data_IF_331647996138
#
_entry.id   IF_331647996138
#
_cell.length_a   1.000
_cell.length_b   1.000
_cell.length_c   1.000
_cell.angle_alpha   90.00
_cell.angle_beta   90.00
_cell.angle_gamma   90.00
#
_symmetry.space_group_name_H-M   'P 1'
#
loop_
_entity.id
_entity.type
_entity.pdbx_description
1 polymer ?
#
# COMPACT_ATOMS: atom_id res chain seq x y z
N UNK A 1 -5.54 -6.68 -17.69
CA UNK A 1 -4.04 -6.34 -17.23
C UNK A 1 -4.24 -5.47 -16.42
N UNK A 2 -3.37 -5.98 -15.16
CA UNK A 2 -3.14 -4.94 -13.64
C UNK A 2 -2.46 -3.64 -14.35
N UNK A 3 -2.83 -2.26 -13.79
CA UNK A 3 -1.67 -1.30 -14.19
C UNK A 3 -1.53 -0.82 -13.01
N UNK A 4 -2.18 -0.84 -11.83
CA UNK A 4 -2.28 -0.23 -10.47
C UNK A 4 -2.19 -0.96 -9.55
N UNK A 5 -1.24 -1.16 -8.37
CA UNK A 5 -1.05 -1.53 -6.98
C UNK A 5 -1.48 -0.57 -6.26
N UNK A 6 -2.35 -1.27 -5.34
CA UNK A 6 -2.87 0.09 -4.21
C UNK A 6 -1.99 -1.14 -2.74
N UNK A 7 -1.63 -0.73 -2.06
CA UNK A 7 -1.03 -1.34 -0.99
C UNK A 7 -1.72 -0.78 0.29
N UNK A 8 -2.00 -1.37 1.19
CA UNK A 8 -2.45 -0.93 2.53
C UNK A 8 -1.07 -0.97 3.00
N UNK A 9 -0.82 -0.28 4.49
CA UNK A 9 0.15 0.02 5.16
C UNK A 9 0.71 -0.84 6.43
N UNK A 10 0.00 -0.63 7.52
CA UNK A 10 0.36 -1.34 8.80
C UNK A 10 -0.20 -2.98 8.47
N UNK A 11 0.70 -3.81 9.06
CA UNK A 11 1.00 -5.16 8.71
C UNK A 11 0.95 -5.67 7.28
N UNK A 12 1.04 -4.58 6.24
CA UNK A 12 1.00 -4.93 4.91
C UNK A 12 2.82 -4.73 4.68
N UNK A 13 2.82 -3.05 4.38
CA UNK A 13 4.28 -3.14 4.30
C UNK A 13 5.35 -3.42 5.62
N UNK A 14 5.07 -3.05 6.55
CA UNK A 14 5.72 -3.55 7.80
C UNK A 14 4.97 -3.83 8.77
N UNK A 15 6.20 -4.22 9.54
CA UNK A 15 5.25 -5.38 11.32
C UNK A 15 4.05 -4.58 11.97
N UNK A 16 4.30 -3.33 12.21
CA UNK A 16 3.60 -2.55 12.97
C UNK A 16 1.99 -2.59 12.71
N UNK A 17 1.08 -2.55 13.59
CA UNK A 17 -0.48 -2.47 13.66
C UNK A 17 -0.86 -1.15 13.47
N UNK A 18 -0.49 -0.16 14.21
CA UNK A 18 -0.89 1.30 13.65
C UNK A 18 0.23 2.48 14.22
N UNK A 19 0.59 3.14 12.96
CA UNK A 19 1.84 3.94 13.08
C UNK A 19 1.26 4.94 13.46
N UNK A 20 -0.78 5.63 13.36
CA UNK A 20 -1.04 6.77 13.79
C UNK A 20 -0.58 7.10 15.32
N UNK A 21 -0.08 6.12 16.32
CA UNK A 21 0.15 6.74 17.48
C UNK A 21 1.31 7.42 17.84
N UNK A 22 2.52 6.63 16.70
CA UNK A 22 3.66 7.54 16.63
C UNK A 22 3.89 8.88 17.13
N UNK A 23 5.31 9.26 17.74
CA UNK A 23 5.35 10.77 18.55
C UNK A 23 6.78 10.60 18.01
N UNK A 24 6.74 12.04 17.76
CA UNK A 24 7.97 12.78 17.20
C UNK A 24 8.95 12.97 18.27
N UNK A 25 11.00 12.87 18.30
CA UNK A 25 11.37 12.28 17.02
C UNK A 25 10.86 11.35 16.19
N UNK A 26 10.97 10.86 15.11
CA UNK A 26 10.97 9.63 14.53
C UNK A 26 12.51 9.65 14.24
N UNK A 27 12.79 8.53 14.48
CA UNK A 27 14.39 8.14 14.32
C UNK A 27 14.57 6.71 13.45
N UNK A 28 14.99 7.13 12.33
CA UNK A 28 15.68 5.73 11.45
C UNK A 28 16.83 5.19 12.25
N UNK A 29 16.71 3.97 12.18
CA UNK A 29 17.72 2.83 13.12
C UNK A 29 18.64 2.47 11.80
N UNK A 30 17.86 1.85 11.15
CA UNK A 30 18.12 1.16 9.45
C UNK A 30 17.60 1.48 8.52
N UNK A 31 18.02 1.51 7.19
CA UNK A 31 17.10 1.56 6.39
C UNK A 31 15.56 0.86 6.11
N UNK A 32 15.68 -0.02 7.13
CA UNK A 32 14.24 -0.97 7.20
C UNK A 32 13.33 -0.57 8.32
N UNK A 33 13.94 -0.02 9.74
CA UNK A 33 13.69 0.21 10.85
C UNK A 33 13.74 1.71 11.16
N UNK A 34 12.34 1.95 11.74
CA UNK A 34 12.12 3.35 12.17
C UNK A 34 11.56 2.89 13.63
N UNK A 35 12.01 3.88 14.37
CA UNK A 35 11.72 4.58 16.10
C UNK A 35 11.43 5.11 16.47
N UNK A 36 10.09 6.05 16.95
CA UNK A 36 9.49 6.51 17.78
C UNK A 36 10.17 7.20 18.83
N UNK A 37 9.64 8.69 19.36
CA UNK A 37 10.18 8.49 20.78
C UNK A 37 9.79 7.85 22.12
N UNK A 38 8.65 6.92 22.26
CA UNK A 38 8.56 6.29 22.76
C UNK A 38 9.32 5.12 23.20
N UNK A 39 9.80 4.50 21.96
CA UNK A 39 10.42 3.45 21.60
C UNK A 39 9.84 2.36 21.07
N UNK A 40 8.98 2.86 20.26
CA UNK A 40 7.58 2.32 19.53
C UNK A 40 8.31 1.89 17.77
N UNK A 41 8.35 0.37 17.69
CA UNK A 41 8.85 0.61 16.14
C UNK A 41 8.39 -0.24 15.40
N UNK A 42 8.80 0.05 14.26
CA UNK A 42 8.25 -0.86 12.93
C UNK A 42 9.35 -1.30 11.85
N UNK A 43 9.09 -2.67 11.49
CA UNK A 43 10.30 -2.84 10.48
C UNK A 43 9.59 -3.65 9.65
N UNK A 44 10.33 -2.85 7.68
CA UNK A 44 9.61 -3.38 6.85
C UNK A 44 9.79 -4.92 6.58
N UNK A 45 8.93 -5.21 6.32
CA UNK A 45 8.86 -6.96 5.94
C UNK A 45 9.90 -7.45 4.75
N UNK A 46 10.12 -8.47 4.60
CA UNK A 46 11.16 -8.66 4.10
C UNK A 46 11.09 -8.30 2.29
N UNK A 47 11.75 -7.95 1.67
CA UNK A 47 12.10 -7.67 -0.09
C UNK A 47 10.82 -6.73 -0.40
N UNK A 48 9.78 -5.87 0.95
CA UNK A 48 9.11 -4.61 0.25
C UNK A 48 9.55 -3.83 -0.58
N UNK A 49 11.11 -3.28 -0.24
CA UNK A 49 11.97 -2.58 -1.23
C UNK A 49 12.23 -2.77 -2.72
N UNK A 50 12.56 -4.41 -2.59
CA UNK A 50 13.11 -4.99 -4.03
C UNK A 50 11.61 -4.69 -4.78
N UNK A 51 10.36 -5.65 -4.82
CA UNK A 51 9.25 -5.22 -5.04
C UNK A 51 8.33 -4.63 -5.57
N UNK A 52 8.90 -3.51 -4.46
CA UNK A 52 8.06 -2.04 -5.01
C UNK A 52 9.04 -1.36 -6.08
N UNK A 53 10.42 -1.62 -6.26
CA UNK A 53 11.18 -1.26 -7.15
C UNK A 53 11.01 -1.94 -8.96
N UNK A 54 10.69 -3.45 -8.59
CA UNK A 54 10.75 -4.15 -9.70
C UNK A 54 9.58 -3.83 -10.41
N UNK A 55 8.49 -3.66 -9.42
CA UNK A 55 6.95 -3.10 -10.05
C UNK A 55 6.81 -1.73 -11.01
N UNK A 56 7.30 -0.99 -10.32
CA UNK A 56 8.09 0.86 -10.85
C UNK A 56 8.40 0.14 -12.71
N UNK A 57 9.64 -0.26 -12.26
CA UNK A 57 10.29 -0.90 -13.50
C UNK A 57 9.33 -1.88 -14.46
N UNK A 58 8.82 -2.64 -14.01
CA UNK A 58 7.42 -3.37 -14.77
C UNK A 58 6.67 -2.28 -15.25
N UNK A 59 6.49 -0.94 -15.17
CA UNK A 59 5.64 0.45 -15.33
C UNK A 59 4.49 0.28 -14.67
N UNK A 60 4.22 -0.52 -13.81
CA UNK A 60 2.92 -0.32 -12.83
C UNK A 60 2.83 0.72 -12.16
N UNK A 61 1.76 1.54 -11.63
CA UNK A 61 1.90 2.84 -10.62
C UNK A 61 1.43 1.94 -9.30
N UNK A 62 1.69 2.49 -8.38
CA UNK A 62 1.83 2.10 -7.07
C UNK A 62 0.93 3.26 -6.22
N UNK A 63 0.32 2.82 -5.03
CA UNK A 63 -0.68 3.42 -4.72
C UNK A 63 -0.42 2.82 -3.31
N UNK A 64 -0.76 4.08 -1.85
CA UNK A 64 -1.05 3.09 -0.95
C UNK A 64 -2.49 3.83 -0.87
N UNK A 65 -3.16 2.99 -0.10
CA UNK A 65 -4.32 3.25 0.80
C UNK A 65 -4.39 2.71 2.06
N UNK A 66 -4.17 3.70 3.11
CA UNK A 66 -3.75 3.11 4.65
C UNK A 66 -5.12 4.23 5.33
N UNK A 67 -5.31 2.93 6.46
CA UNK A 67 -6.22 4.06 7.87
C UNK A 67 -5.06 4.40 8.62
N UNK A 68 -4.67 5.55 8.44
CA UNK A 68 -4.21 5.83 9.40
C UNK A 68 -3.83 7.68 9.67
N UNK A 69 -3.95 8.70 10.75
CA UNK A 69 -3.91 9.97 10.63
C UNK A 69 -2.59 10.18 9.46
N UNK A 70 -3.36 11.12 8.66
CA UNK A 70 -2.07 11.44 7.21
C UNK A 70 -0.91 11.79 7.47
N UNK A 71 -1.21 13.17 8.65
CA UNK A 71 0.43 13.81 8.93
C UNK A 71 1.55 13.10 8.96
N UNK A 72 1.29 11.93 10.29
CA UNK A 72 2.06 10.89 10.58
C UNK A 72 2.66 9.75 9.24
N UNK A 73 1.47 9.28 9.01
CA UNK A 73 1.71 7.79 7.49
C UNK A 73 2.78 9.37 6.49
N UNK A 74 2.14 10.36 6.09
CA UNK A 74 3.17 10.84 5.29
C UNK A 74 5.04 11.54 5.90
N UNK A 75 4.83 11.41 7.19
CA UNK A 75 6.27 10.88 7.79
C UNK A 75 6.80 10.22 8.00
N UNK A 76 5.97 9.07 8.59
CA UNK A 76 7.05 7.99 7.95
C UNK A 76 7.21 7.36 7.02
N UNK A 77 6.40 8.02 5.83
CA UNK A 77 6.47 7.45 4.27
C UNK A 77 8.08 7.54 3.86
N UNK A 78 7.81 9.25 4.61
CA UNK A 78 9.12 10.26 4.10
C UNK A 78 10.83 9.75 4.80
N UNK A 79 10.44 9.50 5.94
CA UNK A 79 11.52 9.36 6.66
C UNK A 79 12.19 7.85 6.55
N UNK A 80 11.48 6.37 6.04
CA UNK A 80 11.57 5.07 5.53
C UNK A 80 12.32 5.40 3.89
N UNK A 81 11.83 6.60 3.25
CA UNK A 81 12.36 7.07 1.84
C UNK A 81 11.81 5.64 1.41
N UNK A 82 10.57 5.91 1.51
CA UNK A 82 9.19 5.01 0.66
C UNK A 82 8.53 5.54 0.12
N UNK A 83 8.15 7.18 0.46
CA UNK A 83 7.90 8.22 -0.38
C UNK A 83 8.13 7.90 -2.20
N UNK A 84 9.27 8.10 -2.50
CA UNK A 84 9.56 7.74 -4.16
C UNK A 84 9.10 6.66 -4.74
N UNK A 85 8.73 5.33 -4.13
CA UNK A 85 7.65 4.30 -4.97
C UNK A 85 6.63 4.94 -4.93
N UNK A 86 5.71 5.57 -4.85
CA UNK A 86 4.37 5.98 -4.85
C UNK A 86 4.14 6.91 -5.88
N UNK A 87 3.34 6.86 -6.36
CA UNK A 87 2.50 8.03 -7.25
C UNK A 87 1.41 8.47 -6.69
N UNK A 88 0.74 7.92 -5.62
CA UNK A 88 -0.52 8.44 -4.83
C UNK A 88 -0.20 7.98 -3.28
N UNK A 89 -0.51 8.34 -2.44
CA UNK A 89 -0.63 8.24 -0.83
C UNK A 89 -1.94 9.20 -0.47
N UNK A 90 -2.74 7.85 0.06
CA UNK A 90 -4.14 8.76 0.28
C UNK A 90 -4.04 7.65 1.58
N UNK A 91 -4.26 8.62 2.97
CA UNK A 91 -4.18 8.47 4.14
C UNK A 91 -5.09 8.59 5.19
N UNK A 92 -6.53 8.00 5.61
CA UNK A 92 -7.71 8.53 6.32
C UNK A 92 -7.82 8.33 7.73
N UNK A 93 -8.11 8.98 8.77
CA UNK A 93 -8.66 8.38 10.24
C UNK A 93 -9.48 7.41 9.87
N UNK A 94 -9.95 6.38 9.05
CA UNK A 94 -11.41 5.83 9.26
C UNK A 94 -10.60 4.28 8.04
N UNK A 95 -11.35 3.19 8.13
CA UNK A 95 -11.05 2.23 7.50
C UNK A 95 -11.75 2.04 6.03
N UNK A 96 -12.35 2.67 6.07
CA UNK A 96 -13.27 2.67 4.02
C UNK A 96 -12.24 2.56 3.09
N UNK A 97 -11.63 1.64 2.29
CA UNK A 97 -10.81 1.72 1.82
C UNK A 97 -11.15 1.64 0.28
N UNK A 98 -12.13 1.56 0.20
CA UNK A 98 -13.35 1.85 -1.32
C UNK A 98 -13.17 3.51 -1.34
N UNK A 99 -13.39 4.19 -0.48
CA UNK A 99 -13.22 5.74 -0.06
C UNK A 99 -11.49 6.32 -0.74
N UNK A 100 -10.89 5.62 -0.16
CA UNK A 100 -9.53 5.98 -0.28
C UNK A 100 -9.02 5.55 -1.81
N UNK A 101 -9.21 4.17 -1.98
CA UNK A 101 -9.02 3.62 -3.48
C UNK A 101 -9.93 4.43 -4.95
N UNK A 102 -10.80 4.90 -4.34
CA UNK A 102 -12.12 5.84 -5.29
C UNK A 102 -11.07 7.18 -5.55
N UNK A 103 -10.54 7.93 -4.32
CA UNK A 103 -9.42 8.99 -4.47
C UNK A 103 -8.66 8.22 -5.32
N UNK A 104 -7.69 7.47 -5.02
CA UNK A 104 -6.90 7.35 -5.92
C UNK A 104 -6.90 7.64 -7.33
N UNK A 105 -8.16 6.71 -7.64
CA UNK A 105 -8.38 6.79 -8.94
C UNK A 105 -8.58 8.21 -9.60
N UNK A 106 -9.75 9.10 -8.87
CA UNK A 106 -9.71 10.56 -9.08
C UNK A 106 -8.34 11.53 -9.27
N UNK A 107 -7.02 10.64 -7.94
CA UNK A 107 -5.84 11.54 -8.42
C UNK A 107 -5.04 11.54 -9.56
N UNK A 108 -4.84 9.77 -10.25
CA UNK A 108 -4.50 9.38 -11.51
C UNK A 108 -5.08 9.82 -12.68
N UNK A 109 -6.36 10.20 -12.82
CA UNK A 109 -7.15 11.03 -13.88
C UNK A 109 -6.77 12.19 -14.01
N UNK A 110 -6.86 12.82 -12.72
CA UNK A 110 -6.10 14.51 -13.06
C UNK A 110 -4.75 14.67 -13.25
N UNK A 111 -3.82 13.47 -13.61
CA UNK A 111 -2.46 13.40 -14.35
C UNK A 111 -2.74 12.82 -16.04
N UNK A 112 -4.20 11.96 -16.24
CA UNK A 112 -4.39 11.72 -17.49
C UNK A 112 -4.38 10.23 -17.36
N UNK A 113 -4.48 9.35 -16.37
CA UNK A 113 -4.08 8.25 -16.01
C UNK A 113 -5.24 7.53 -15.76
N UNK A 114 -6.04 7.34 -16.58
CA UNK A 114 -7.58 6.73 -16.85
C UNK A 114 -7.69 5.33 -16.45
N UNK A 115 -7.83 5.04 -15.38
CA UNK A 115 -7.70 3.25 -14.45
C UNK A 115 -9.18 3.00 -13.96
N UNK A 116 -9.78 1.30 -14.49
CA UNK A 116 -10.87 0.45 -14.51
C UNK A 116 -10.86 0.41 -13.45
N UNK A 117 -11.30 -0.55 -12.25
CA UNK A 117 -11.78 -1.23 -11.25
C UNK A 117 -10.87 -2.28 -11.34
N UNK A 118 -10.96 -3.24 -12.79
CA UNK A 118 -10.64 -4.39 -12.96
C UNK A 118 -8.93 -4.73 -13.59
N UNK A 119 -8.42 -3.16 -13.72
CA UNK A 119 -7.11 -3.14 -13.76
C UNK A 119 -6.04 -2.95 -12.60
N UNK A 120 -6.94 -2.91 -11.19
CA UNK A 120 -6.43 -2.46 -10.00
C UNK A 120 -6.12 -3.85 -8.92
N UNK A 121 -5.24 -4.14 -8.72
CA UNK A 121 -4.69 -4.97 -7.04
C UNK A 121 -4.79 -4.04 -6.02
N UNK A 122 -5.24 -4.63 -5.45
CA UNK A 122 -5.80 -4.24 -3.94
C UNK A 122 -4.64 -5.22 -2.50
N UNK A 123 -3.99 -4.94 -2.33
CA UNK A 123 -2.99 -5.75 -1.00
C UNK A 123 -3.36 -5.10 0.53
N UNK A 124 -3.84 -6.21 0.90
CA UNK A 124 -4.27 -5.93 2.40
C UNK A 124 -3.99 -7.11 3.13
N UNK A 125 -3.66 -6.82 4.53
CA UNK A 125 -3.40 -7.72 5.48
C UNK A 125 -4.70 -8.62 6.01
N UNK A 126 -5.76 -7.54 5.60
CA UNK A 126 -7.50 -8.44 6.50
C UNK A 126 -7.93 -8.17 4.80
N UNK A 127 -8.72 -9.64 5.05
CA UNK A 127 -10.18 -9.57 4.01
C UNK A 127 -10.93 -8.86 4.29
N UNK A 128 -11.47 -8.46 5.76
CA UNK A 128 -12.37 -7.44 5.97
C UNK A 128 -12.93 -6.38 5.37
N UNK A 129 -12.41 -5.60 4.78
CA UNK A 129 -11.44 -4.67 3.63
C UNK A 129 -11.91 -4.53 2.36
N UNK A 130 -11.89 -5.84 2.20
CA UNK A 130 -12.40 -6.87 0.62
C UNK A 130 -14.02 -6.35 -0.25
N UNK A 131 -15.22 -6.79 1.33
CA UNK A 131 -15.92 -6.66 0.87
C UNK A 131 -16.65 -5.16 0.38
N UNK A 132 -16.14 -4.17 0.91
CA UNK A 132 -16.80 -2.95 0.91
C UNK A 132 -16.27 -2.44 -0.70
N UNK A 133 -15.26 -2.66 -1.03
CA UNK A 133 -14.12 -2.97 -2.11
C UNK A 133 -14.87 -3.22 -3.45
N UNK A 134 -15.20 -4.26 -2.96
CA UNK A 134 -16.21 -5.07 -4.10
C UNK A 134 -17.48 -4.46 -4.14
N UNK A 135 -18.10 -3.97 -3.22
CA UNK A 135 -19.51 -3.64 -3.61
C UNK A 135 -19.43 -2.27 -3.91
N UNK A 136 -18.69 -1.50 -3.82
CA UNK A 136 -18.60 -0.28 -4.30
C UNK A 136 -18.22 0.12 -5.82
N UNK A 137 -17.09 -0.74 -5.65
CA UNK A 137 -15.87 -0.33 -6.91
C UNK A 137 -15.98 -1.61 -7.96
N UNK A 138 -16.78 -2.24 -7.76
CA UNK A 138 -16.73 -3.92 -8.79
C UNK A 138 -15.49 -4.47 -8.93
N UNK A 139 -15.13 -4.96 -10.09
CA UNK A 139 -14.23 -5.78 -10.19
C UNK A 139 -12.78 -5.30 -10.05
N UNK A 140 -12.45 -5.24 -8.40
CA UNK A 140 -10.87 -4.73 -8.12
C UNK A 140 -10.28 -5.91 -7.42
N UNK A 141 -9.88 -6.54 -8.38
CA UNK A 141 -8.99 -7.51 -7.67
C UNK A 141 -8.45 -7.33 -6.36
N UNK A 142 -8.63 -8.40 -5.22
CA UNK A 142 -8.24 -8.28 -4.10
C UNK A 142 -6.83 -9.00 -3.75
N UNK A 143 -5.97 -9.15 -2.64
CA UNK A 143 -4.78 -10.26 -2.35
C UNK A 143 -4.65 -10.13 -1.13
N UNK A 144 -5.07 -10.79 -0.33
CA UNK A 144 -4.92 -11.03 1.29
C UNK A 144 -3.44 -11.04 1.65
N UNK A 145 -2.54 -10.51 1.98
CA UNK A 145 -1.88 -10.88 2.76
C UNK A 145 -1.41 -11.80 4.25
N UNK A 146 -0.60 -12.34 3.87
CA UNK A 146 -0.28 -13.45 4.80
C UNK A 146 -1.52 -14.42 4.96
N UNK A 147 -2.08 -14.82 3.86
CA UNK A 147 -3.16 -15.85 3.18
C UNK A 147 -3.17 -16.54 2.28
N UNK A 148 -3.26 -15.54 1.49
CA UNK A 148 -3.63 -15.70 -0.32
C UNK A 148 -1.57 -15.44 -0.75
N UNK A 149 -1.24 -14.47 -0.55
CA UNK A 149 0.16 -15.04 -0.65
C UNK A 149 1.06 -14.88 0.83
N UNK A 150 2.53 -15.18 1.10
CA UNK A 150 3.20 -15.63 2.77
C UNK A 150 4.64 -14.35 1.98
N UNK A 151 4.78 -13.95 1.24
CA UNK A 151 5.37 -12.88 0.85
C UNK A 151 5.45 -11.58 -0.72
N UNK A 152 6.43 -10.74 -0.37
CA UNK A 152 5.88 -9.34 -1.62
C UNK A 152 6.64 -10.57 -2.93
N UNK A 153 7.31 -11.54 -2.75
CA UNK A 153 7.89 -11.95 -3.94
C UNK A 153 6.69 -12.38 -5.25
N UNK A 154 5.47 -12.96 -3.86
CA UNK A 154 4.43 -13.47 -4.43
C UNK A 154 3.70 -12.52 -5.34
N UNK A 155 3.94 -11.52 -4.96
CA UNK A 155 3.01 -10.44 -5.67
C UNK A 155 3.36 -10.08 -7.43
N UNK A 156 4.80 -10.57 -7.51
CA UNK A 156 5.06 -10.21 -8.55
C UNK A 156 4.74 -11.46 -10.05
N UNK A 157 4.77 -12.97 -8.95
CA UNK A 157 4.04 -14.36 -9.68
C UNK A 157 2.06 -13.52 -9.99
N UNK A 158 1.90 -12.90 -9.41
CA UNK A 158 0.30 -12.95 -9.03
C UNK A 158 0.20 -12.23 -10.05
N UNK A 159 0.32 -11.01 -10.57
CA UNK A 159 0.25 -9.89 -11.63
C UNK A 159 0.48 -10.64 -13.01
N UNK A 160 1.93 -11.29 -13.13
CA UNK A 160 2.19 -12.06 -14.24
C UNK A 160 1.22 -13.00 -14.50
N UNK A 161 0.79 -13.89 -13.58
CA UNK A 161 -0.73 -15.10 -14.16
C UNK A 161 -1.98 -13.82 -14.21
N UNK A 162 -2.28 -12.95 -13.56
CA UNK A 162 -3.14 -12.10 -13.67
C UNK A 162 -3.47 -11.55 -15.33
N UNK A 163 -2.40 -11.35 -15.69
CA UNK A 163 -2.15 -10.50 -17.15
C UNK A 163 -1.91 -11.30 -18.25
N UNK A 164 -1.62 -12.91 -18.01
CA UNK A 164 -1.93 -13.65 -19.15
C UNK A 164 -2.70 -14.65 -19.48
N UNK A 165 -4.14 -13.80 -18.68
CA UNK A 165 -5.29 -14.57 -18.55
C UNK A 165 -6.06 -13.54 -19.18
#
# INVERSE_FOLDING_TARGET
>A
MIKVVVFDADKTLWDHHNISEFEEPLKLLDENTLEDARGRRLNLFPHVRETLRELKERGLILAVATWNVEEIAKKVFNVLDLSKYFDVIVARPYPYKFLMISQIIVELDKVGLKVKPNEILFVDDRRGHFGNVWLYLGDVKCLEMWKDIMGYKDILNMITYVNDK
#
